data_IF_439831063813
#
_entry.id   IF_439831063813
#
_cell.length_a   1.000
_cell.length_b   1.000
_cell.length_c   1.000
_cell.angle_alpha   90.00
_cell.angle_beta   90.00
_cell.angle_gamma   90.00
#
_symmetry.space_group_name_H-M   'P 1'
#
loop_
_entity.id
_entity.type
_entity.pdbx_description
1 polymer ?
#
# COMPACT_ATOMS: atom_id res chain seq x y z
N UNK A 1 18.61 14.26 -5.83
CA UNK A 1 18.06 13.22 -7.00
C UNK A 1 16.61 13.95 -6.87
N UNK A 2 15.80 14.45 -8.54
CA UNK A 2 14.54 14.75 -7.71
C UNK A 2 13.70 13.77 -7.91
N UNK A 3 12.75 13.68 -7.30
CA UNK A 3 11.88 12.85 -6.98
C UNK A 3 10.31 12.92 -8.21
N UNK A 4 10.75 13.79 -9.20
CA UNK A 4 9.59 14.18 -10.23
C UNK A 4 9.65 13.15 -10.94
N UNK A 5 8.67 12.33 -11.15
CA UNK A 5 8.11 11.29 -12.10
C UNK A 5 8.42 10.06 -12.13
N UNK A 6 8.43 9.90 -10.76
CA UNK A 6 8.84 8.37 -10.07
C UNK A 6 7.35 7.73 -9.78
N UNK A 7 6.85 6.81 -10.62
CA UNK A 7 5.79 6.40 -10.40
C UNK A 7 5.54 5.03 -8.97
N UNK A 8 5.22 5.11 -8.03
CA UNK A 8 4.80 4.39 -6.80
C UNK A 8 3.52 3.50 -7.23
N UNK A 9 3.33 2.29 -7.40
CA UNK A 9 2.22 1.45 -6.55
C UNK A 9 2.18 1.74 -4.99
N UNK A 10 0.86 1.56 -5.11
CA UNK A 10 -0.03 1.22 -3.46
C UNK A 10 -0.79 0.05 -4.05
N UNK A 11 -0.58 -0.68 -3.38
CA UNK A 11 -1.60 -2.02 -3.67
C UNK A 11 -2.42 -2.27 -2.26
N UNK A 12 -4.01 -2.59 -2.74
CA UNK A 12 -4.62 -2.66 -1.39
C UNK A 12 -5.15 -1.23 -1.08
N UNK A 13 -4.74 -0.15 -1.96
CA UNK A 13 -5.11 1.32 -1.81
C UNK A 13 -6.03 1.56 -0.90
N UNK A 14 -7.50 0.95 -0.72
CA UNK A 14 -9.03 1.19 0.10
C UNK A 14 -8.60 1.02 0.89
N UNK A 15 -7.40 -0.34 1.77
CA UNK A 15 -7.28 -0.42 3.45
C UNK A 15 -6.39 0.59 4.05
N UNK A 16 -6.37 -0.29 5.58
CA UNK A 16 -5.66 1.02 6.25
C UNK A 16 -4.33 1.47 6.15
N UNK A 17 -3.50 0.27 5.47
CA UNK A 17 -2.18 0.34 5.25
C UNK A 17 -2.18 1.31 3.94
N UNK A 18 -2.86 1.24 2.59
CA UNK A 18 -3.10 1.00 1.24
C UNK A 18 -3.12 2.93 1.36
N UNK A 19 -4.34 3.54 2.35
CA UNK A 19 -4.67 4.80 2.28
C UNK A 19 -3.93 5.64 3.19
N UNK A 20 -3.01 5.13 4.13
CA UNK A 20 -2.00 6.11 4.93
C UNK A 20 -0.86 6.47 3.79
N UNK A 21 -0.58 4.81 3.40
CA UNK A 21 0.54 4.87 2.44
C UNK A 21 0.80 6.03 1.35
N UNK A 22 -0.62 5.33 0.42
CA UNK A 22 -0.95 6.73 -0.44
C UNK A 22 -1.01 8.04 -0.34
N UNK A 23 -1.30 8.67 0.86
CA UNK A 23 -1.63 10.13 1.65
C UNK A 23 0.04 10.63 1.81
N UNK A 24 0.90 9.05 2.46
CA UNK A 24 2.05 9.67 2.93
C UNK A 24 2.79 10.22 1.45
N UNK A 25 3.27 9.19 0.44
CA UNK A 25 3.56 9.23 -1.04
C UNK A 25 3.23 10.40 -1.42
N UNK A 26 1.97 10.92 -1.71
CA UNK A 26 1.79 12.00 -2.72
C UNK A 26 1.66 13.15 -1.86
N UNK A 27 2.04 13.59 -0.51
CA UNK A 27 2.79 14.58 0.26
C UNK A 27 4.05 14.74 0.29
N UNK A 28 4.95 13.43 0.16
CA UNK A 28 6.25 13.59 -0.36
C UNK A 28 6.41 13.77 -1.92
N UNK A 29 5.17 13.90 -2.97
CA UNK A 29 5.46 14.50 -3.83
C UNK A 29 5.83 13.37 -5.22
N UNK A 30 5.36 12.23 -4.76
CA UNK A 30 5.43 10.94 -5.29
C UNK A 30 3.88 10.58 -6.76
N UNK A 31 4.20 10.61 -7.63
CA UNK A 31 3.16 9.92 -8.55
C UNK A 31 2.63 9.00 -7.73
N UNK A 32 1.56 8.45 -7.22
CA UNK A 32 0.65 7.54 -6.70
C UNK A 32 -0.13 7.04 -7.87
N UNK A 33 0.31 5.82 -7.96
CA UNK A 33 -0.50 4.72 -8.44
C UNK A 33 -1.75 3.68 -7.86
N UNK A 34 -2.96 4.32 -7.46
CA UNK A 34 -3.54 3.08 -6.25
C UNK A 34 -4.04 1.58 -7.32
N UNK A 35 -3.72 0.36 -6.85
CA UNK A 35 -4.33 -0.71 -6.90
C UNK A 35 -5.38 -0.79 -6.03
N UNK A 36 -6.36 -1.11 -6.66
CA UNK A 36 -7.64 -1.55 -5.39
C UNK A 36 -8.61 -2.77 -6.15
N UNK A 37 -9.60 -3.38 -5.73
CA UNK A 37 -10.53 -4.07 -6.37
C UNK A 37 -11.53 -3.81 -6.19
N UNK A 38 -11.94 -2.34 -5.53
CA UNK A 38 -13.14 -1.74 -5.46
C UNK A 38 -13.51 -0.71 -6.25
N UNK A 39 -14.47 -0.49 -7.17
CA UNK A 39 -15.33 -0.09 -8.63
C UNK A 39 -15.43 1.37 -8.23
N UNK A 40 -16.19 0.91 -6.95
CA UNK A 40 -16.54 2.61 -6.07
C UNK A 40 -15.45 3.46 -5.69
N UNK A 41 -14.11 3.10 -5.51
CA UNK A 41 -13.40 3.81 -4.87
C UNK A 41 -12.26 4.82 -5.62
N UNK A 42 -12.69 4.67 -6.62
CA UNK A 42 -11.65 6.03 -7.75
C UNK A 42 -11.61 7.14 -7.49
N UNK A 43 -12.88 7.65 -7.85
CA UNK A 43 -13.13 9.13 -6.77
C UNK A 43 -12.80 9.51 -5.59
N UNK A 44 -12.67 8.66 -4.63
CA UNK A 44 -12.08 8.98 -3.07
C UNK A 44 -10.71 8.90 -3.44
N UNK A 45 -9.67 7.59 -4.26
CA UNK A 45 -8.60 7.81 -3.92
C UNK A 45 -8.11 9.06 -4.77
N UNK A 46 -8.53 9.26 -5.76
CA UNK A 46 -8.13 10.17 -6.51
C UNK A 46 -8.15 11.63 -5.56
N UNK A 47 -8.95 11.55 -4.70
CA UNK A 47 -9.40 12.99 -3.99
C UNK A 47 -8.07 12.63 -2.71
N UNK A 48 -8.22 11.44 -2.18
CA UNK A 48 -6.87 11.73 -1.43
C UNK A 48 -5.24 11.51 -2.05
N UNK A 49 -5.52 12.10 -3.50
CA UNK A 49 -3.99 12.43 -4.32
C UNK A 49 -3.80 10.81 -5.09
N UNK A 50 -3.94 10.32 -5.36
CA UNK A 50 -3.74 9.15 -6.26
C UNK A 50 -3.72 9.50 -7.73
N UNK A 51 -2.18 9.81 -8.73
CA UNK A 51 -2.31 10.00 -10.08
C UNK A 51 -3.70 9.52 -10.71
N UNK A 52 -3.41 7.69 -10.39
CA UNK A 52 -4.27 7.04 -11.57
C UNK A 52 -4.45 6.37 -10.41
N UNK A 53 -6.35 5.58 -10.34
CA UNK A 53 -6.70 3.98 -9.77
C UNK A 53 -6.74 2.98 -10.81
N UNK A 54 -6.06 1.77 -10.30
CA UNK A 54 -6.01 0.24 -11.39
C UNK A 54 -6.77 -0.56 -10.41
N UNK A 55 -7.33 -1.08 -11.46
CA UNK A 55 -8.37 -2.40 -10.54
C UNK A 55 -7.25 -3.90 -10.11
N UNK A 56 -7.41 -4.24 -9.65
CA UNK A 56 -6.52 -5.49 -9.34
C UNK A 56 -5.62 -5.98 -9.87
N UNK A 57 -4.60 -6.21 -9.51
CA UNK A 57 -3.43 -6.85 -10.60
C UNK A 57 -3.32 -7.95 -10.78
N UNK A 58 -3.43 -8.70 -12.35
CA UNK A 58 -3.11 -9.82 -12.55
C UNK A 58 -2.34 -10.96 -12.03
N UNK A 59 -3.01 -11.73 -11.86
CA UNK A 59 -1.68 -13.36 -11.67
C UNK A 59 -1.30 -13.68 -12.77
N UNK A 60 -0.29 -12.91 -13.93
CA UNK A 60 0.53 -13.41 -14.67
C UNK A 60 1.88 -13.55 -14.73
N UNK A 61 2.50 -14.39 -15.16
CA UNK A 61 3.37 -15.15 -14.57
C UNK A 61 4.04 -15.52 -16.25
N UNK A 62 3.63 -15.18 -17.16
CA UNK A 62 4.26 -15.49 -18.70
C UNK A 62 5.37 -14.60 -18.89
N UNK A 63 5.62 -13.85 -18.42
CA UNK A 63 6.89 -13.26 -18.87
C UNK A 63 7.87 -13.07 -17.74
N UNK A 64 9.07 -13.41 -17.82
CA UNK A 64 10.08 -13.28 -16.64
C UNK A 64 10.45 -11.34 -16.53
N UNK A 65 10.39 -10.98 -17.53
CA UNK A 65 10.32 -9.49 -17.44
C UNK A 65 9.10 -8.52 -18.50
N UNK A 66 8.79 -7.37 -17.92
CA UNK A 66 8.10 -6.55 -18.81
C UNK A 66 8.61 -5.11 -18.44
N UNK A 67 7.55 -4.54 -19.39
CA UNK A 67 7.92 -2.85 -19.21
C UNK A 67 8.12 -2.49 -17.68
N UNK A 68 9.26 -1.71 -18.08
CA UNK A 68 9.58 -1.00 -16.20
C UNK A 68 8.18 0.38 -16.19
N UNK A 69 7.35 -0.25 -14.98
CA UNK A 69 6.41 0.67 -14.94
C UNK A 69 6.64 1.00 -13.66
N UNK A 70 6.78 1.36 -12.11
CA UNK A 70 7.25 1.36 -11.30
C UNK A 70 8.41 1.35 -10.52
N UNK A 71 8.68 2.55 -10.04
CA UNK A 71 10.52 2.52 -9.66
C UNK A 71 10.14 2.28 -7.81
N UNK A 72 9.11 2.25 -7.50
CA UNK A 72 8.25 1.39 -5.80
C UNK A 72 7.12 0.72 -5.65
N UNK A 73 6.83 0.09 -4.87
CA UNK A 73 5.66 -0.29 -4.85
C UNK A 73 5.56 -0.55 -2.94
N UNK A 74 3.98 -0.11 -2.71
CA UNK A 74 3.85 -0.80 -1.12
C UNK A 74 2.83 -2.22 -1.55
N UNK A 75 3.10 -2.96 -0.42
CA UNK A 75 2.53 -4.22 -0.80
C UNK A 75 1.89 -4.90 0.53
N UNK A 76 0.85 -4.38 0.99
CA UNK A 76 0.32 -5.10 2.01
C UNK A 76 -0.91 -6.39 1.65
N UNK A 77 -0.72 -7.02 0.12
CA UNK A 77 -1.57 -7.82 0.40
C UNK A 77 -1.17 -9.13 -0.07
N UNK A 78 0.49 -9.43 -1.20
CA UNK A 78 0.95 -10.55 -0.83
C UNK A 78 0.35 -11.22 -2.39
N UNK A 79 0.37 -12.71 -2.34
CA UNK A 79 -0.01 -13.89 -3.43
C UNK A 79 0.98 -13.72 -4.34
N UNK A 80 -0.36 -14.46 -5.58
CA UNK A 80 -0.06 -14.54 -6.86
C UNK A 80 0.22 -13.34 -7.68
N UNK A 81 -0.12 -12.41 -7.38
CA UNK A 81 -0.24 -10.92 -8.07
C UNK A 81 1.28 -10.58 -7.66
N UNK A 82 2.04 -10.95 -6.65
CA UNK A 82 3.20 -9.87 -6.34
C UNK A 82 4.27 -9.89 -7.56
N UNK A 83 4.36 -11.03 -8.31
CA UNK A 83 5.32 -11.15 -9.58
C UNK A 83 5.02 -10.40 -10.43
N UNK A 84 3.68 -10.24 -10.45
CA UNK A 84 3.20 -8.95 -11.76
C UNK A 84 3.90 -7.81 -11.39
N UNK A 85 4.09 -7.41 -9.75
CA UNK A 85 4.79 -5.88 -9.48
C UNK A 85 6.58 -6.20 -9.73
N UNK A 86 6.90 -7.30 -9.43
CA UNK A 86 8.39 -7.55 -9.36
C UNK A 86 8.80 -7.09 -11.16
N UNK A 87 8.77 -8.12 -11.72
CA UNK A 87 8.53 -8.13 -13.57
C UNK A 87 8.65 -6.59 -14.06
N UNK A 88 7.84 -5.55 -13.51
CA UNK A 88 7.59 -4.26 -13.37
C UNK A 88 8.25 -2.85 -12.70
N UNK A 89 9.18 -3.30 -11.96
CA UNK A 89 9.81 -2.63 -11.10
C UNK A 89 11.02 -2.23 -12.19
N UNK A 90 11.20 -0.53 -12.04
CA UNK A 90 12.51 0.25 -12.48
C UNK A 90 13.98 -0.50 -12.21
N UNK A 91 14.83 0.22 -13.13
CA UNK A 91 16.32 -0.59 -11.89
C UNK A 91 16.47 -0.01 -10.82
N UNK A 92 16.78 -0.72 -9.65
CA UNK A 92 16.94 -0.42 -8.34
C UNK A 92 15.76 -0.34 -7.56
N UNK A 93 13.90 -0.99 -8.29
CA UNK A 93 13.29 -0.44 -7.82
C UNK A 93 13.28 -1.40 -6.44
N UNK A 94 12.19 -1.36 -5.60
CA UNK A 94 11.96 -2.37 -4.54
C UNK A 94 10.47 -2.35 -4.20
N UNK A 95 9.90 -3.30 -3.63
CA UNK A 95 8.80 -3.69 -3.04
C UNK A 95 8.56 -3.52 -1.53
N UNK A 96 8.18 -2.93 -0.85
CA UNK A 96 7.63 -3.27 0.31
C UNK A 96 6.30 -4.15 1.13
N UNK A 97 7.25 -5.39 1.26
CA UNK A 97 6.26 -6.16 1.71
C UNK A 97 5.86 -6.76 2.84
N UNK A 98 4.56 -5.91 3.30
CA UNK A 98 3.55 -5.93 4.69
C UNK A 98 2.53 -6.63 5.17
N UNK A 99 2.33 -7.10 4.08
CA UNK A 99 1.26 -8.08 4.63
C UNK A 99 1.17 -9.37 3.19
N UNK A 100 -0.37 -10.40 3.64
CA UNK A 100 -0.68 -11.49 3.41
C UNK A 100 -2.05 -11.96 2.89
N UNK A 101 -2.99 -10.77 2.58
CA UNK A 101 -4.55 -10.81 3.00
C UNK A 101 -4.39 -11.70 1.55
N UNK A 102 -3.58 -11.35 0.11
CA UNK A 102 -3.87 -12.22 -0.64
C UNK A 102 -3.60 -13.37 -0.62
N UNK A 103 -2.58 -14.08 0.14
CA UNK A 103 -2.04 -15.43 -0.01
C UNK A 103 -0.62 -15.01 0.59
N UNK A 104 0.48 -16.41 1.01
CA UNK A 104 1.30 -16.32 1.85
C UNK A 104 2.18 -16.89 0.15
N UNK A 105 2.19 -17.28 -0.45
CA UNK A 105 3.10 -17.80 -1.41
C UNK A 105 3.02 -17.05 -2.26
N UNK A 106 4.48 -16.85 -3.53
CA UNK A 106 4.17 -16.48 -4.84
C UNK A 106 5.45 -17.43 -5.64
N UNK A 107 4.96 -17.18 -6.56
CA UNK A 107 6.27 -18.00 -7.83
C UNK A 107 6.90 -16.69 -8.74
N UNK A 108 8.27 -16.76 -8.62
CA UNK A 108 8.88 -15.66 -9.61
C UNK A 108 10.45 -16.11 -9.55
N UNK A 109 10.82 -15.59 -11.33
CA UNK A 109 12.06 -15.73 -11.56
C UNK A 109 12.87 -14.75 -10.87
N UNK A 110 14.78 -15.10 -11.20
CA UNK A 110 15.76 -14.30 -10.90
C UNK A 110 15.53 -12.98 -11.63
N UNK A 111 15.60 -13.22 -12.95
CA UNK A 111 15.74 -12.17 -13.91
C UNK A 111 15.24 -10.71 -13.22
N UNK A 112 14.40 -9.99 -12.60
CA UNK A 112 14.33 -8.79 -11.83
C UNK A 112 15.43 -8.62 -10.78
N UNK A 113 15.62 -9.60 -10.35
CA UNK A 113 16.61 -9.35 -8.99
C UNK A 113 18.22 -8.77 -9.74
N UNK A 114 18.12 -10.21 -11.18
CA UNK A 114 19.89 -10.03 -11.14
C UNK A 114 19.86 -8.57 -12.37
N UNK A 115 18.65 -8.64 -13.43
CA UNK A 115 19.43 -7.61 -14.28
C UNK A 115 18.65 -6.25 -14.27
N UNK A 116 17.99 -6.21 -13.32
CA UNK A 116 17.49 -4.63 -12.51
C UNK A 116 17.52 -4.20 -11.38
N UNK A 117 18.18 -5.09 -10.32
CA UNK A 117 18.43 -4.85 -9.14
C UNK A 117 17.73 -4.60 -8.13
N UNK A 118 16.35 -5.65 -9.07
CA UNK A 118 15.41 -5.50 -8.02
C UNK A 118 15.34 -6.03 -6.90
N UNK A 119 14.71 -5.51 -5.54
CA UNK A 119 14.32 -6.03 -4.60
C UNK A 119 12.93 -6.36 -3.82
N UNK A 120 12.73 -7.74 -2.84
CA UNK A 120 11.45 -7.18 -2.14
C UNK A 120 11.92 -7.00 -0.86
N UNK A 121 11.20 -6.38 0.01
CA UNK A 121 12.01 -5.61 1.06
C UNK A 121 10.63 -6.33 2.55
N UNK A 122 10.82 -7.09 3.12
CA UNK A 122 9.81 -7.48 4.17
C UNK A 122 10.32 -6.30 5.07
N UNK A 123 8.60 -5.99 5.84
CA UNK A 123 8.31 -5.23 6.69
C UNK A 123 7.68 -6.20 7.77
N UNK A 124 9.04 -6.19 9.23
CA UNK A 124 8.59 -6.50 10.20
C UNK A 124 7.96 -5.41 11.28
N UNK A 125 6.76 -4.98 11.29
CA UNK A 125 6.10 -4.27 12.05
C UNK A 125 6.22 -4.92 13.44
N UNK A 126 6.20 -5.77 14.00
CA UNK A 126 5.95 -6.48 15.30
C UNK A 126 7.58 -6.22 16.27
N UNK A 127 8.33 -7.00 15.17
CA UNK A 127 9.68 -7.37 16.37
C UNK A 127 10.94 -5.93 16.23
N UNK A 128 9.84 -4.60 15.63
CA UNK A 128 10.92 -3.72 14.98
C UNK A 128 11.78 -2.84 16.67
N UNK A 129 13.10 -2.73 16.20
CA UNK A 129 13.75 -2.27 17.79
C UNK A 129 13.04 -0.82 17.92
N UNK A 130 12.84 -0.84 19.03
CA UNK A 130 12.27 0.28 19.93
C UNK A 130 13.09 1.68 19.53
N UNK A 131 14.22 1.58 19.44
CA UNK A 131 14.49 2.70 18.60
C UNK A 131 14.07 3.24 17.46
N UNK A 132 14.23 2.42 16.27
CA UNK A 132 13.85 2.74 14.72
C UNK A 132 12.48 2.97 14.77
N UNK A 133 11.36 2.20 15.74
CA UNK A 133 10.10 2.49 15.72
C UNK A 133 9.93 4.06 16.36
N UNK A 134 10.54 4.29 17.71
CA UNK A 134 10.61 5.58 17.75
C UNK A 134 11.05 6.68 16.64
N UNK A 135 12.51 6.73 15.91
CA UNK A 135 12.52 7.24 15.01
C UNK A 135 11.11 7.73 13.89
N UNK A 136 10.76 6.24 13.62
CA UNK A 136 9.70 6.42 12.44
C UNK A 136 8.40 6.85 13.15
N UNK A 137 8.57 6.88 14.24
CA UNK A 137 7.23 7.54 15.26
C UNK A 137 7.23 9.10 15.00
N UNK A 138 8.45 9.78 15.56
CA UNK A 138 8.92 10.87 14.85
C UNK A 138 8.71 11.58 14.06
N UNK A 139 9.37 10.78 12.93
CA UNK A 139 8.73 11.01 11.49
C UNK A 139 6.91 10.83 11.14
N UNK A 140 6.35 10.00 11.47
CA UNK A 140 4.78 10.03 11.20
C UNK A 140 4.33 11.22 11.87
N UNK A 141 4.73 11.58 13.13
CA UNK A 141 4.48 13.06 13.92
C UNK A 141 4.74 14.28 13.29
N UNK A 142 5.15 14.03 12.24
CA UNK A 142 5.85 15.59 11.72
C UNK A 142 6.08 15.24 10.23
N UNK A 143 7.10 15.12 9.82
CA UNK A 143 7.17 15.51 8.09
C UNK A 143 6.85 14.49 7.65
N UNK A 144 6.11 13.10 7.76
CA UNK A 144 5.49 12.40 7.05
C UNK A 144 3.95 12.47 7.64
N UNK A 145 3.42 13.16 8.42
CA UNK A 145 2.67 13.70 9.05
C UNK A 145 1.12 13.53 7.74
N UNK A 146 0.24 12.49 7.58
CA UNK A 146 -1.02 13.12 6.50
C UNK A 146 -1.81 14.30 7.12
N UNK A 147 -2.31 15.63 5.99
CA UNK A 147 -2.82 16.50 6.44
C UNK A 147 -4.32 15.69 6.01
N UNK A 148 -4.74 14.94 5.76
CA UNK A 148 -6.13 13.96 5.12
C UNK A 148 -6.39 12.87 6.21
N UNK A 149 -5.84 12.79 7.45
CA UNK A 149 -6.07 12.15 8.02
C UNK A 149 -7.31 12.04 8.67
N UNK A 150 -8.12 12.88 8.58
CA UNK A 150 -9.68 12.83 9.22
C UNK A 150 -10.44 12.00 7.79
N UNK A 151 -10.37 12.39 6.73
CA UNK A 151 -10.90 11.83 5.98
C UNK A 151 -10.83 10.76 5.63
N UNK A 152 -9.83 9.47 6.19
CA UNK A 152 -9.75 7.70 6.26
C UNK A 152 -10.17 7.60 7.18
N UNK A 153 -10.87 8.11 8.47
CA UNK A 153 -11.57 7.19 9.60
C UNK A 153 -12.82 7.20 9.85
N UNK A 154 -13.46 6.21 10.07
CA UNK A 154 -14.95 6.08 10.81
C UNK A 154 -14.49 6.24 11.91
N UNK A 155 -15.46 6.85 12.70
CA UNK A 155 -15.86 6.98 14.15
C UNK A 155 -16.80 5.85 14.31
N UNK A 156 -16.91 4.84 15.21
CA UNK A 156 -17.96 4.50 15.53
C UNK A 156 -18.46 4.15 16.71
N UNK A 157 -19.23 4.25 17.24
CA UNK A 157 -19.58 3.83 19.25
C UNK A 157 -19.15 2.42 19.34
N UNK A 158 -18.82 2.24 20.74
CA UNK A 158 -18.69 0.94 21.25
C UNK A 158 -19.98 0.06 20.96
N UNK A 159 -20.93 0.71 20.88
CA UNK A 159 -22.04 -0.57 21.01
C UNK A 159 -21.75 -0.98 19.14
N UNK A 160 -21.85 -0.43 18.25
CA UNK A 160 -21.26 -0.53 16.88
C UNK A 160 -20.47 -1.69 16.44
N UNK A 161 -18.89 -1.65 17.28
CA UNK A 161 -18.05 -2.72 17.62
C UNK A 161 -18.63 -4.10 16.85
N UNK A 162 -19.63 -4.76 16.90
CA UNK A 162 -19.73 -5.85 16.21
C UNK A 162 -20.54 -6.03 14.54
N UNK A 163 -21.09 -4.65 14.46
CA UNK A 163 -21.55 -4.10 12.72
C UNK A 163 -19.97 -3.59 11.98
N UNK A 164 -18.59 -3.21 13.10
CA UNK A 164 -17.68 -2.62 12.23
C UNK A 164 -16.85 -3.57 11.92
N UNK A 165 -16.58 -4.77 12.71
CA UNK A 165 -16.17 -6.28 12.92
C UNK A 165 -16.66 -6.89 11.38
N UNK A 166 -17.78 -6.80 11.32
CA UNK A 166 -18.44 -7.06 10.12
C UNK A 166 -17.76 -7.10 8.90
N UNK A 167 -17.79 -5.88 8.59
CA UNK A 167 -17.37 -4.76 7.59
C UNK A 167 -16.06 -4.96 7.45
N UNK A 168 -15.01 -5.41 8.40
CA UNK A 168 -13.52 -5.32 8.21
C UNK A 168 -13.79 -7.00 7.49
N UNK A 169 -14.17 -7.75 8.28
CA UNK A 169 -13.81 -9.34 7.82
C UNK A 169 -14.99 -9.18 6.64
N UNK A 170 -16.24 -8.77 5.69
CA UNK A 170 -16.48 -8.69 4.66
C UNK A 170 -15.47 -7.91 3.48
N UNK A 171 -14.29 -7.61 3.97
CA UNK A 171 -13.50 -6.67 2.82
C UNK A 171 -14.66 -5.00 2.18
N UNK A 172 -15.67 -4.77 3.60
CA UNK A 172 -16.29 -3.97 3.09
C UNK A 172 -16.04 -1.82 3.46
N UNK A 173 -14.77 -2.23 4.37
CA UNK A 173 -14.47 -1.07 5.24
C UNK A 173 -13.09 -0.31 4.26
N UNK A 174 -13.46 1.18 4.55
CA UNK A 174 -12.32 1.89 3.68
C UNK A 174 -11.75 2.75 4.55
N UNK A 175 -10.37 2.80 4.27
CA UNK A 175 -9.12 3.50 5.60
C UNK A 175 -9.84 2.75 7.03
N UNK A 176 -9.62 3.62 7.61
CA UNK A 176 -9.51 3.57 9.75
C UNK A 176 -10.99 3.04 10.11
N UNK A 177 -11.46 2.35 10.82
CA UNK A 177 -12.40 2.57 11.87
C UNK A 177 -11.63 2.39 13.23
N UNK A 178 -12.53 3.79 13.82
CA UNK A 178 -11.91 4.13 14.75
C UNK A 178 -13.28 3.87 16.31
N UNK A 179 -12.72 3.38 17.27
CA UNK A 179 -13.64 3.08 18.14
C UNK A 179 -13.46 4.41 19.34
N UNK A 180 -14.76 5.25 19.28
CA UNK A 180 -14.87 6.03 19.95
C UNK A 180 -15.67 5.79 21.70
N UNK A 181 -14.69 5.46 23.19
CA UNK A 181 -15.98 5.36 24.08
C UNK A 181 -16.84 5.97 24.98
N UNK A 182 -16.64 7.98 24.40
CA UNK A 182 -17.65 8.83 24.95
C UNK A 182 -18.65 9.07 23.99
N UNK A 183 -18.99 8.21 22.74
CA UNK A 183 -20.36 8.55 22.01
C UNK A 183 -21.22 7.25 21.94
#
# INVERSE_FOLDING_TARGET
MSIEGKEVLVRGATGGVGTISLLMLNNLGYDVIASTGRDDAEEKLKKLGAKEVIGRLPEDNSKPLEKRTWQAAIDPVGGENLPYIVKRLDNNGSVALIGMTGGNNFETTVFPFILRGASIIGIDSVFTPIKLRKRVWRRLAKDLKPQQLHDIKHVVSFDEIPKAIDQVINHNNTGRIVIDFNV
#
